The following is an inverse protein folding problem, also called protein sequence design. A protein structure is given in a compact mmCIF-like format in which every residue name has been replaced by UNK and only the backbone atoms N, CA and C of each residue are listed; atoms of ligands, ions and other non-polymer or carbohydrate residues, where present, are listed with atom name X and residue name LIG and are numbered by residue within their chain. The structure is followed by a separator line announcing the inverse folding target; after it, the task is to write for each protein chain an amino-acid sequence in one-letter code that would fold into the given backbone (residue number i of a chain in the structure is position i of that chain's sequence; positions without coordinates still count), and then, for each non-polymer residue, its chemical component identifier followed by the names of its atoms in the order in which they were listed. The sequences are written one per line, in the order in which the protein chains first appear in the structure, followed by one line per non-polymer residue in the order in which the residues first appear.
data_IF_643623275931
#
_entry.id   IF_643623275931
#
_cell.length_a   1.000
_cell.length_b   1.000
_cell.length_c   1.000
_cell.angle_alpha   90.00
_cell.angle_beta   90.00
_cell.angle_gamma   90.00
#
_symmetry.space_group_name_H-M   'P 1'
#
loop_
_entity.id
_entity.type
_entity.pdbx_description
1 polymer ?
#
# COMPACT_ATOMS: atom_id res chain seq x y z
N UNK A 1 17.13 1.15 10.47
CA UNK A 1 16.72 0.52 11.35
C UNK A 1 15.30 -0.20 11.31
N UNK A 2 14.97 -1.05 11.31
CA UNK A 2 13.49 -1.71 11.25
C UNK A 2 12.98 -1.52 12.61
N UNK A 3 11.66 -0.82 13.41
CA UNK A 3 11.17 -0.54 14.94
C UNK A 3 10.41 -2.38 14.76
N UNK A 4 11.09 -2.80 15.89
CA UNK A 4 10.23 -4.18 16.30
C UNK A 4 8.97 -3.86 16.63
N UNK A 5 7.46 -4.29 15.83
CA UNK A 5 6.29 -4.04 15.85
C UNK A 5 5.88 -5.46 16.77
N UNK A 6 5.70 -5.32 17.97
CA UNK A 6 5.12 -6.56 19.10
C UNK A 6 3.57 -6.86 19.23
N UNK A 7 2.49 -5.55 19.46
CA UNK A 7 1.14 -5.50 19.18
C UNK A 7 0.75 -4.98 18.31
N UNK A 8 1.30 -3.72 17.08
CA UNK A 8 0.88 -2.87 16.73
C UNK A 8 0.16 -4.37 15.22
N UNK A 9 0.94 -5.14 15.01
CA UNK A 9 0.80 -6.23 13.96
C UNK A 9 -0.57 -6.60 14.25
N UNK A 10 -0.83 -7.44 15.19
CA UNK A 10 -2.31 -7.90 15.85
C UNK A 10 -3.51 -6.91 15.53
N UNK A 11 -3.03 -5.75 16.03
CA UNK A 11 -4.14 -4.70 15.91
C UNK A 11 -4.40 -3.98 14.26
N UNK A 12 -3.33 -4.33 13.86
CA UNK A 12 -3.65 -4.05 12.05
C UNK A 12 -4.77 -5.26 11.17
N UNK A 13 -4.24 -6.61 11.90
CA UNK A 13 -5.02 -7.06 12.03
C UNK A 13 -6.57 -7.15 12.07
N UNK A 14 -6.61 -6.75 13.54
CA UNK A 14 -8.48 -6.70 13.81
C UNK A 14 -8.80 -5.32 13.20
N UNK A 15 -7.89 -4.27 12.95
CA UNK A 15 -8.44 -3.57 11.88
C UNK A 15 -9.36 -3.97 11.28
N UNK A 16 -8.47 -4.55 10.34
CA UNK A 16 -8.65 -4.89 8.84
C UNK A 16 -10.14 -5.83 9.04
N UNK A 17 -9.78 -6.82 10.15
CA UNK A 17 -11.55 -7.32 9.80
C UNK A 17 -12.62 -6.37 10.46
N UNK A 18 -12.05 -5.81 11.34
CA UNK A 18 -13.71 -4.69 11.28
C UNK A 18 -13.92 -3.66 10.45
N UNK A 19 -13.21 -3.27 9.47
CA UNK A 19 -13.55 -3.18 8.04
C UNK A 19 -13.97 -3.59 7.01
N UNK A 20 -13.99 -5.38 7.20
CA UNK A 20 -14.70 -6.04 5.97
C UNK A 20 -15.90 -6.31 6.91
N UNK A 21 -15.60 -6.53 8.58
CA UNK A 21 -17.18 -7.25 8.61
C UNK A 21 -18.45 -6.58 10.07
N UNK A 22 -17.03 -5.43 10.31
CA UNK A 22 -17.59 -4.70 11.69
C UNK A 22 -18.69 -3.40 11.18
N UNK A 23 -19.16 -2.78 12.41
CA UNK A 23 -20.00 -1.61 12.71
C UNK A 23 -18.90 -0.40 12.52
N UNK A 24 -19.45 0.82 12.67
CA UNK A 24 -18.59 1.74 12.02
C UNK A 24 -17.72 2.41 13.42
N UNK A 25 -18.91 1.75 14.39
CA UNK A 25 -18.46 1.39 15.93
C UNK A 25 -17.23 0.96 16.54
N UNK A 26 -17.25 -0.51 15.78
CA UNK A 26 -16.55 -1.45 15.53
C UNK A 26 -14.92 -1.06 14.82
N UNK A 27 -15.31 -0.55 13.77
CA UNK A 27 -14.11 0.03 12.84
C UNK A 27 -13.39 1.18 13.96
N UNK A 28 -14.10 2.28 14.51
CA UNK A 28 -13.54 3.51 14.83
C UNK A 28 -12.98 2.78 16.22
N UNK A 29 -13.36 1.82 17.17
CA UNK A 29 -12.72 1.16 18.38
C UNK A 29 -11.38 0.56 17.80
N UNK A 30 -11.60 -0.29 16.68
CA UNK A 30 -10.24 -0.62 16.34
C UNK A 30 -8.83 -0.16 15.80
N UNK A 31 -9.71 0.86 15.03
CA UNK A 31 -8.66 2.06 14.39
C UNK A 31 -7.81 2.32 15.58
N UNK A 32 -8.92 3.12 16.70
CA UNK A 32 -7.70 4.05 18.09
C UNK A 32 -7.08 2.73 18.69
N UNK A 33 -7.85 1.78 19.24
CA UNK A 33 -6.66 0.40 19.71
C UNK A 33 -5.06 0.70 18.54
N UNK A 34 -5.37 0.34 17.40
CA UNK A 34 -4.36 0.13 16.55
C UNK A 34 -3.22 1.07 16.48
N UNK A 35 -3.91 2.29 16.82
CA UNK A 35 -3.10 3.73 16.78
C UNK A 35 -2.44 3.74 17.92
N UNK A 36 -2.90 3.60 19.03
CA UNK A 36 -2.25 3.29 20.57
C UNK A 36 -1.62 2.25 20.71
N UNK A 37 -1.35 1.21 20.03
CA UNK A 37 -0.33 -0.48 19.68
C UNK A 37 0.59 0.38 18.75
N UNK A 38 0.56 0.94 18.04
CA UNK A 38 1.63 1.72 16.92
C UNK A 38 2.40 2.68 17.92
N UNK A 39 1.77 3.64 18.66
CA UNK A 39 2.60 4.28 19.60
C UNK A 39 3.26 3.86 20.58
N UNK A 40 2.80 2.84 20.97
CA UNK A 40 3.72 2.67 22.35
C UNK A 40 4.85 1.14 22.04
N UNK A 41 4.34 0.46 20.82
CA UNK A 41 5.45 0.06 20.39
C UNK A 41 6.60 0.73 19.81
N UNK A 42 6.37 1.80 19.17
CA UNK A 42 7.32 2.61 18.28
C UNK A 42 8.23 3.93 20.20
N UNK A 43 7.42 4.07 20.97
CA UNK A 43 8.00 4.54 22.08
C UNK A 43 8.79 3.52 22.41
N UNK A 44 8.56 2.27 22.79
CA UNK A 44 8.99 1.54 23.69
C UNK A 44 10.34 0.98 22.78
N UNK A 45 10.58 0.87 21.63
CA UNK A 45 11.29 0.50 21.05
C UNK A 45 12.51 1.52 20.92
N UNK A 46 12.15 2.87 20.71
CA UNK A 46 13.16 4.28 21.07
C UNK A 46 13.57 4.37 22.29
N UNK A 47 13.33 3.61 23.26
CA UNK A 47 13.25 4.02 24.45
C UNK A 47 14.79 3.01 24.71
N UNK A 48 13.81 1.80 24.52
CA UNK A 48 15.02 0.89 24.50
C UNK A 48 16.66 1.00 23.46
N UNK A 49 16.44 1.67 22.61
CA UNK A 49 17.71 1.89 21.41
C UNK A 49 18.12 3.52 22.39
N UNK A 50 17.63 4.37 22.93
CA UNK A 50 18.04 5.34 23.89
C UNK A 50 18.46 4.77 25.08
N UNK A 51 18.39 3.99 25.71
CA UNK A 51 19.02 3.00 26.89
C UNK A 51 20.28 2.45 26.37
N UNK A 52 20.69 1.86 24.87
CA UNK A 52 21.06 1.18 24.27
C UNK A 52 22.35 2.09 24.02
N UNK A 53 21.94 3.31 23.08
CA UNK A 53 22.93 4.17 22.83
C UNK A 53 23.71 5.27 23.57
N UNK A 54 23.45 5.13 24.39
CA UNK A 54 24.23 5.43 26.01
C UNK A 54 25.66 4.85 26.19
N UNK A 55 25.26 4.14 25.52
CA UNK A 55 26.38 3.04 25.70
C UNK A 55 27.79 3.52 24.29
N UNK A 56 27.00 3.49 23.09
CA UNK A 56 27.96 4.02 22.46
C UNK A 56 27.68 5.02 21.27
N UNK A 57 28.00 6.52 21.34
CA UNK A 57 27.20 7.49 19.84
C UNK A 57 27.97 7.10 18.68
N UNK A 58 29.33 6.41 18.54
CA UNK A 58 29.80 6.08 17.32
C UNK A 58 29.50 4.88 16.35
N UNK A 59 28.46 4.23 17.31
CA UNK A 59 28.17 3.02 16.17
C UNK A 59 26.93 3.38 16.55
N UNK A 60 26.34 4.45 16.40
CA UNK A 60 24.43 4.95 15.93
C UNK A 60 24.99 5.77 14.75
N UNK A 61 26.06 5.90 14.24
CA UNK A 61 25.71 6.47 12.62
C UNK A 61 26.49 5.58 12.04
N UNK A 62 26.85 4.28 12.51
CA UNK A 62 27.64 2.77 11.78
C UNK A 62 26.37 2.22 11.35
N UNK A 63 25.03 2.36 12.30
CA UNK A 63 23.58 1.32 12.12
C UNK A 63 22.42 2.24 10.95
N UNK A 64 23.17 3.14 10.86
CA UNK A 64 22.34 3.59 9.66
C UNK A 64 21.36 4.57 10.06
N UNK A 65 21.51 5.32 11.20
CA UNK A 65 20.12 6.26 11.73
C UNK A 65 20.72 7.41 10.54
N UNK A 66 19.73 8.02 10.26
CA UNK A 66 19.94 9.12 9.28
C UNK A 66 20.56 10.29 10.12
N UNK A 67 21.19 11.34 9.40
CA UNK A 67 21.70 12.44 9.79
C UNK A 67 20.65 13.39 9.25
N UNK A 68 20.11 14.28 11.08
CA UNK A 68 19.31 15.50 10.48
C UNK A 68 19.87 16.37 9.29
N UNK A 69 19.31 16.91 8.63
CA UNK A 69 20.06 18.04 8.10
C UNK A 69 20.06 19.08 8.58
N UNK A 70 20.81 20.18 8.59
CA UNK A 70 20.96 22.03 9.42
C UNK A 70 19.72 21.97 9.70
N UNK A 71 18.36 22.16 8.42
CA UNK A 71 17.55 22.41 8.48
C UNK A 71 16.22 22.14 9.20
N UNK A 72 16.73 20.26 9.12
CA UNK A 72 15.57 19.34 9.96
C UNK A 72 16.10 19.01 11.65
N UNK A 73 17.62 19.35 11.69
CA UNK A 73 17.69 20.15 13.03
C UNK A 73 17.31 21.19 14.17
N UNK A 74 17.43 22.23 13.04
CA UNK A 74 16.76 23.73 13.87
C UNK A 74 15.25 23.42 13.78
N UNK A 75 14.63 22.70 12.99
CA UNK A 75 12.71 22.62 13.38
C UNK A 75 12.62 21.71 14.33
N UNK A 76 13.36 20.32 14.14
CA UNK A 76 12.81 19.67 15.43
C UNK A 76 13.55 19.75 16.85
N UNK A 77 14.09 20.58 16.35
CA UNK A 77 15.09 21.74 18.06
C UNK A 77 13.70 22.53 18.45
N UNK A 78 13.21 23.44 17.43
CA UNK A 78 12.23 24.25 18.35
C UNK A 78 10.78 23.82 18.73
N UNK A 79 10.92 22.40 17.51
CA UNK A 79 9.36 21.55 17.93
C UNK A 79 9.90 20.86 19.64
N UNK A 80 10.82 20.65 19.93
CA UNK A 80 11.50 20.21 21.53
C UNK A 80 11.28 21.23 22.62
N UNK A 81 11.67 22.92 21.59
CA UNK A 81 11.81 23.80 22.81
C UNK A 81 10.39 24.39 23.04
N UNK A 82 9.51 24.10 22.17
CA UNK A 82 8.06 24.90 21.95
C UNK A 82 7.15 23.29 22.92
N UNK A 83 7.77 22.56 22.72
CA UNK A 83 6.64 21.41 23.91
C UNK A 83 6.07 20.88 22.88
N UNK A 84 6.38 20.67 21.68
CA UNK A 84 5.50 20.32 20.20
C UNK A 84 5.50 20.77 19.20
N UNK A 85 4.56 20.55 18.51
CA UNK A 85 4.51 21.10 16.88
C UNK A 85 3.54 22.38 17.34
N UNK A 86 3.44 23.21 16.81
CA UNK A 86 2.91 24.43 16.24
C UNK A 86 1.66 24.07 14.97
N UNK A 87 0.36 24.21 14.97
CA UNK A 87 -0.45 23.75 14.18
C UNK A 87 -0.64 24.63 13.06
N UNK A 88 0.10 25.39 12.42
CA UNK A 88 0.84 26.02 11.30
C UNK A 88 2.46 25.64 10.37
N UNK A 89 2.67 24.58 11.35
CA UNK A 89 4.27 23.95 10.85
C UNK A 89 4.01 22.91 9.88
N UNK A 90 4.56 22.84 8.84
CA UNK A 90 4.94 22.31 7.88
C UNK A 90 6.23 21.13 8.24
N UNK A 91 6.18 19.88 7.86
CA UNK A 91 7.56 18.81 7.85
C UNK A 91 8.18 19.80 6.87
N UNK A 92 9.86 20.05 6.95
CA UNK A 92 10.72 19.92 6.12
C UNK A 92 10.24 18.86 4.73
N UNK A 93 10.79 19.26 4.00
CA UNK A 93 10.67 18.55 2.57
C UNK A 93 11.52 17.40 2.75
N UNK A 94 12.81 17.57 2.44
CA UNK A 94 13.67 16.35 3.16
C UNK A 94 12.93 15.67 3.93
N UNK A 95 12.35 15.80 5.54
CA UNK A 95 11.65 14.78 6.03
C UNK A 95 10.27 13.75 4.95
N UNK A 96 9.76 14.49 4.20
CA UNK A 96 8.33 14.73 4.16
C UNK A 96 8.83 13.57 2.39
N UNK A 97 10.18 13.68 1.86
CA UNK A 97 10.90 12.93 0.94
C UNK A 97 10.93 11.62 1.38
N UNK A 98 11.70 11.57 2.95
CA UNK A 98 11.99 10.37 3.50
C UNK A 98 10.66 9.32 3.73
N UNK A 99 9.75 9.91 4.31
CA UNK A 99 8.94 9.57 4.69
C UNK A 99 8.04 8.97 3.27
N UNK A 100 8.15 9.27 2.86
CA UNK A 100 7.63 8.51 0.88
C UNK A 100 8.41 7.34 0.64
N UNK A 101 9.98 8.11 0.63
CA UNK A 101 10.43 6.86 0.43
C UNK A 101 10.71 5.20 1.54
N UNK A 102 10.39 5.87 2.54
CA UNK A 102 10.11 4.18 3.45
C UNK A 102 8.91 3.90 3.28
N UNK A 103 8.12 4.77 3.24
CA UNK A 103 6.78 3.77 2.67
C UNK A 103 6.96 3.41 1.44
N UNK A 104 7.31 3.35 0.84
CA UNK A 104 7.54 2.58 -0.72
C UNK A 104 8.25 1.51 -0.65
N UNK A 105 9.39 1.62 0.23
CA UNK A 105 10.48 0.30 0.35
C UNK A 105 10.22 -0.27 1.96
N UNK A 106 9.19 0.18 2.34
CA UNK A 106 9.10 -0.78 3.70
C UNK A 106 7.65 -1.26 3.68
N UNK A 107 7.09 -1.19 2.54
CA UNK A 107 5.52 -1.68 2.28
C UNK A 107 5.81 -2.47 0.86
N UNK A 108 6.03 -2.99 0.07
CA UNK A 108 5.99 -4.25 -1.13
C UNK A 108 4.46 -4.06 -1.83
N UNK A 109 3.41 -4.02 -1.30
CA UNK A 109 2.62 -3.91 -1.80
C UNK A 109 2.34 -2.37 -2.64
N UNK A 110 2.95 -1.44 -1.90
CA UNK A 110 3.12 -0.01 -2.20
C UNK A 110 3.81 0.19 -3.42
N UNK A 111 4.84 -0.20 -3.14
CA UNK A 111 5.65 0.06 -4.57
C UNK A 111 5.50 -1.14 -5.68
N UNK A 112 4.64 -2.13 -5.51
CA UNK A 112 4.09 -2.95 -6.80
C UNK A 112 2.91 -2.59 -7.31
N UNK A 113 2.18 -1.81 -6.44
CA UNK A 113 0.88 -0.32 -7.38
C UNK A 113 1.64 0.32 -8.33
N UNK A 114 3.26 0.44 -7.57
CA UNK A 114 3.32 1.77 -8.37
C UNK A 114 2.81 2.89 -7.68
N UNK A 115 3.06 3.30 -6.90
CA UNK A 115 2.82 4.66 -5.80
C UNK A 115 3.84 5.48 -6.28
N UNK A 116 3.12 6.71 -6.95
CA UNK A 116 4.00 8.49 -7.23
C UNK A 116 4.19 8.96 -6.25
N UNK A 117 4.62 9.97 -6.21
CA UNK A 117 5.14 11.41 -5.35
C UNK A 117 4.79 12.32 -6.58
N UNK A 118 3.74 12.68 -7.03
CA UNK A 118 3.21 13.55 -8.05
C UNK A 118 2.45 15.35 -7.66
N UNK A 119 2.51 15.61 -5.80
CA UNK A 119 2.65 16.28 -5.89
C UNK A 119 1.20 16.69 -6.14
N UNK A 120 0.51 18.34 -6.06
CA UNK A 120 -0.90 18.51 -6.45
C UNK A 120 -1.38 17.99 -7.62
N UNK A 121 -0.73 17.19 -8.61
CA UNK A 121 -1.41 16.87 -10.10
C UNK A 121 -2.60 16.09 -9.72
N UNK A 122 -3.33 16.46 -10.58
CA UNK A 122 -5.09 16.19 -10.94
C UNK A 122 -5.79 15.47 -11.48
N UNK A 123 -4.50 15.23 -12.96
CA UNK A 123 -4.35 15.13 -14.47
C UNK A 123 -3.73 14.36 -14.87
N UNK A 124 -4.23 12.82 -15.00
CA UNK A 124 -2.82 11.86 -15.47
C UNK A 124 -3.69 12.04 -17.11
N UNK A 125 -2.82 12.09 -18.46
CA UNK A 125 -2.81 11.79 -19.63
C UNK A 125 -2.09 10.49 -20.21
N UNK A 126 -2.82 10.11 -20.47
CA UNK A 126 -2.63 8.81 -21.51
C UNK A 126 -2.62 8.74 -22.75
N UNK A 127 -1.26 8.08 -23.53
CA UNK A 127 -1.28 8.46 -25.16
C UNK A 127 -1.45 6.90 -25.71
N UNK A 128 -2.12 6.35 -26.37
CA UNK A 128 -1.76 5.16 -27.03
C UNK A 128 -0.65 5.30 -28.44
N UNK A 129 0.41 4.84 -27.97
CA UNK A 129 1.77 5.24 -28.72
C UNK A 129 1.08 4.42 -30.23
N UNK A 130 0.18 4.00 -30.36
CA UNK A 130 -0.11 3.44 -31.91
C UNK A 130 -0.63 4.15 -32.64
N UNK A 131 0.53 4.55 -34.07
CA UNK A 131 -0.12 6.00 -34.42
C UNK A 131 1.47 7.11 -34.65
N UNK A 132 2.47 6.66 -33.64
CA UNK A 132 3.36 7.45 -33.74
C UNK A 132 4.33 7.24 -34.68
N UNK A 133 4.40 5.83 -35.23
CA UNK A 133 5.38 5.27 -35.82
C UNK A 133 5.11 4.57 -37.45
N UNK A 134 5.14 5.07 -38.31
CA UNK A 134 4.59 4.19 -39.38
C UNK A 134 5.82 3.67 -40.52
N UNK A 135 5.75 2.62 -41.35
CA UNK A 135 6.69 1.73 -41.99
C UNK A 135 6.38 2.70 -43.44
N UNK A 136 7.83 3.33 -43.80
CA UNK A 136 7.16 4.32 -45.17
C UNK A 136 8.56 3.61 -46.18
N UNK A 137 8.70 3.92 -47.38
CA UNK A 137 9.65 3.73 -48.36
C UNK A 137 10.47 5.06 -47.99
N UNK A 138 11.89 4.38 -48.40
CA UNK A 138 12.97 5.77 -48.05
C UNK A 138 12.70 7.23 -49.05
N UNK A 139 11.82 7.24 -49.60
CA UNK A 139 11.45 8.26 -50.07
C UNK A 139 9.97 8.41 -50.56
N UNK A 140 9.24 7.69 -49.59
CA UNK A 140 7.82 8.10 -49.36
C UNK A 140 7.34 9.50 -48.60
N UNK A 141 6.72 9.95 -49.00
CA UNK A 141 5.99 11.48 -48.01
C UNK A 141 5.31 11.03 -46.73
N UNK A 142 6.06 11.51 -45.80
CA UNK A 142 6.03 11.17 -44.31
C UNK A 142 3.65 11.80 -44.33
N UNK A 143 3.04 11.00 -44.80
CA UNK A 143 2.11 11.16 -44.28
C UNK A 143 1.38 10.60 -42.93
N UNK A 144 2.29 11.23 -41.38
CA UNK A 144 1.94 10.10 -40.01
C UNK A 144 1.02 10.85 -40.01
N UNK A 145 -0.83 11.22 -39.91
CA UNK A 145 -1.70 11.88 -38.84
C UNK A 145 -1.06 11.45 -37.84
N UNK A 146 -0.71 11.70 -37.05
CA UNK A 146 -0.47 11.49 -35.29
C UNK A 146 -1.84 11.50 -34.74
N UNK A 147 -2.75 10.95 -35.38
CA UNK A 147 -4.00 10.39 -34.31
C UNK A 147 -3.63 9.93 -33.04
N UNK A 148 -2.97 10.16 -32.21
CA UNK A 148 -2.44 9.40 -31.03
C UNK A 148 -3.62 9.78 -30.17
N UNK A 149 -4.77 9.02 -29.86
CA UNK A 149 -6.10 9.36 -28.49
C UNK A 149 -5.51 9.07 -27.89
N UNK A 150 -5.62 10.20 -27.32
CA UNK A 150 -5.52 10.62 -26.05
C UNK A 150 -6.55 10.41 -25.13
N UNK A 151 -6.73 9.36 -23.90
CA UNK A 151 -7.42 9.68 -22.96
C UNK A 151 -6.51 10.73 -22.12
N UNK A 152 -7.80 11.70 -21.31
CA UNK A 152 -7.70 12.41 -20.84
C UNK A 152 -7.98 11.75 -19.07
N UNK A 153 -7.79 11.39 -18.00
CA UNK A 153 -8.53 11.17 -16.88
C UNK A 153 -8.44 12.00 -15.58
N UNK A 154 -9.37 12.99 -15.34
CA UNK A 154 -9.22 13.35 -13.85
C UNK A 154 -9.51 12.84 -13.18
N UNK A 155 -8.43 13.02 -12.06
CA UNK A 155 -8.37 12.30 -10.65
C UNK A 155 -8.82 13.24 -9.60
N UNK A 156 -9.59 12.88 -8.79
CA UNK A 156 -10.13 13.83 -7.61
C UNK A 156 -9.08 13.48 -6.49
N UNK A 157 -8.21 14.67 -5.52
CA UNK A 157 -7.28 14.10 -5.15
C UNK A 157 -8.11 14.10 -3.41
N UNK A 158 -8.03 12.91 -2.81
CA UNK A 158 -8.94 12.47 -1.56
C UNK A 158 -8.17 12.26 -0.18
N UNK A 159 -8.02 12.97 1.06
CA UNK A 159 -7.48 12.94 2.33
C UNK A 159 -7.44 11.81 2.93
N UNK A 160 -6.37 11.48 3.11
CA UNK A 160 -6.06 10.89 4.15
C UNK A 160 -5.32 11.70 5.25
N UNK A 161 -5.60 10.84 6.48
CA UNK A 161 -5.65 11.50 7.88
C UNK A 161 -4.79 10.24 8.55
N UNK A 162 -3.60 11.20 9.38
CA UNK A 162 -2.89 10.09 9.89
C UNK A 162 -2.76 10.97 11.34
N UNK A 163 -3.22 10.25 12.37
CA UNK A 163 -3.01 10.61 14.08
C UNK A 163 -1.66 10.02 14.42
N UNK A 164 -1.07 11.23 15.59
CA UNK A 164 -0.01 11.17 15.96
C UNK A 164 0.07 11.27 17.47
N UNK A 165 -0.17 10.67 18.25
CA UNK A 165 0.09 10.57 19.73
C UNK A 165 1.36 11.22 20.04
N UNK A 166 1.88 12.38 20.76
CA UNK A 166 3.21 12.58 21.25
C UNK A 166 3.31 12.68 22.84
N UNK A 167 3.79 11.80 22.94
CA UNK A 167 4.65 11.85 24.48
C UNK A 167 5.52 12.50 25.04
N UNK A 168 5.04 14.13 26.25
CA UNK A 168 5.68 14.40 27.14
C UNK A 168 7.54 14.12 27.26
N UNK A 169 7.24 13.03 27.49
CA UNK A 169 8.51 12.06 27.52
C UNK A 169 9.48 11.89 26.14
N UNK A 170 9.22 11.83 24.98
CA UNK A 170 9.36 11.60 24.03
C UNK A 170 10.56 13.70 23.81
N UNK A 171 9.76 14.21 23.87
CA UNK A 171 10.45 15.70 23.54
C UNK A 171 11.60 15.88 24.42
N UNK A 172 12.17 15.28 25.72
CA UNK A 172 13.05 15.39 26.62
C UNK A 172 13.99 14.40 25.76
N UNK A 173 13.85 13.50 24.66
CA UNK A 173 15.11 12.56 24.06
C UNK A 173 15.77 13.35 23.02
N UNK A 174 15.21 14.75 22.80
CA UNK A 174 15.54 15.70 22.04
C UNK A 174 15.17 15.44 20.13
N UNK A 175 15.82 16.28 19.49
CA UNK A 175 15.30 16.25 17.65
C UNK A 175 15.78 14.94 17.24
N UNK A 176 16.39 14.50 17.28
CA UNK A 176 16.44 12.99 16.76
C UNK A 176 15.83 12.26 16.55
N UNK A 177 15.46 12.16 18.26
CA UNK A 177 14.32 10.88 18.20
C UNK A 177 12.99 11.21 17.68
N UNK A 178 12.71 13.05 18.32
CA UNK A 178 11.42 13.32 17.62
C UNK A 178 11.17 13.04 16.57
N UNK A 179 12.09 13.49 15.80
CA UNK A 179 11.63 13.06 13.82
C UNK A 179 11.19 11.89 13.48
N UNK A 180 12.45 10.59 14.21
CA UNK A 180 11.99 9.17 13.87
C UNK A 180 10.93 9.34 14.05
N UNK A 181 10.21 9.11 15.27
CA UNK A 181 8.91 8.89 16.19
C UNK A 181 8.29 9.20 15.16
N UNK A 182 7.87 10.77 14.76
CA UNK A 182 6.88 11.17 13.68
C UNK A 182 7.25 10.62 12.58
N UNK A 183 8.37 10.55 11.56
CA UNK A 183 8.77 10.15 11.02
C UNK A 183 7.93 8.63 10.52
N UNK A 184 8.13 7.57 11.58
CA UNK A 184 7.52 6.60 11.68
C UNK A 184 6.30 6.41 11.78
N UNK A 185 5.33 7.07 12.53
CA UNK A 185 4.20 7.04 12.76
C UNK A 185 3.68 7.53 11.86
N UNK A 186 3.69 8.39 11.03
CA UNK A 186 3.40 8.78 9.55
C UNK A 186 3.28 7.66 8.97
N UNK A 187 4.66 7.27 8.61
CA UNK A 187 4.95 5.99 7.39
C UNK A 187 4.04 4.61 7.23
N UNK A 188 3.88 4.19 8.65
CA UNK A 188 3.24 3.27 8.90
C UNK A 188 1.85 3.53 9.17
N UNK A 189 1.11 5.05 9.61
CA UNK A 189 -0.66 5.25 9.50
C UNK A 189 -0.72 4.91 8.56
N UNK A 190 -0.02 5.79 7.17
CA UNK A 190 -0.18 6.26 6.00
C UNK A 190 -0.13 5.10 4.93
N UNK A 191 0.94 3.77 5.39
CA UNK A 191 0.98 2.89 4.66
C UNK A 191 -0.48 1.92 4.92
N UNK A 192 -1.09 1.51 6.09
CA UNK A 192 -2.30 0.65 6.68
C UNK A 192 -3.28 2.01 6.05
N UNK A 193 -3.67 3.00 5.66
CA UNK A 193 -4.38 3.87 4.68
C UNK A 193 -4.62 3.46 3.59
N UNK A 194 -2.87 3.64 2.73
CA UNK A 194 -3.06 3.86 1.46
C UNK A 194 -3.44 2.05 1.08
N UNK A 195 -2.47 1.02 1.68
CA UNK A 195 -2.76 -0.01 1.61
C UNK A 195 -4.70 -0.44 1.68
N UNK A 196 -5.28 -0.21 2.39
CA UNK A 196 -7.01 -0.45 2.54
C UNK A 196 -7.61 0.33 1.52
N UNK A 197 -6.57 1.95 1.17
CA UNK A 197 -7.58 2.53 -0.14
C UNK A 197 -7.20 1.91 -1.37
N UNK A 198 -6.14 1.07 -1.54
CA UNK A 198 -6.00 0.46 -2.87
C UNK A 198 -6.24 -0.52 -2.74
N UNK A 199 -6.51 -1.80 -2.11
CA UNK A 199 -6.70 -3.10 -1.90
C UNK A 199 -8.66 -3.09 -2.25
N UNK A 200 -9.09 -2.29 -0.95
CA UNK A 200 -10.49 -2.37 -0.37
C UNK A 200 -11.50 -0.98 -0.35
N UNK A 201 -10.80 0.01 -1.05
CA UNK A 201 -10.99 0.80 -1.21
C UNK A 201 -12.44 1.44 -1.88
N UNK A 202 -13.46 1.76 -1.61
CA UNK A 202 -15.03 2.00 -2.15
C UNK A 202 -15.45 2.80 -3.21
N UNK A 203 -14.19 3.84 -3.43
CA UNK A 203 -14.12 4.74 -4.24
C UNK A 203 -15.26 5.96 -3.51
N UNK A 204 -15.69 6.05 -2.54
CA UNK A 204 -16.15 7.32 -2.15
C UNK A 204 -15.84 7.51 -1.12
N UNK A 205 -14.59 8.75 -1.60
CA UNK A 205 -13.88 9.42 -0.50
C UNK A 205 -12.68 8.56 -0.60
N UNK A 206 -12.58 7.67 -1.20
CA UNK A 206 -11.28 7.27 -0.71
C UNK A 206 -11.25 6.40 -2.28
N UNK A 207 -10.08 5.58 -2.83
CA UNK A 207 -9.51 5.13 -3.56
C UNK A 207 -10.61 4.05 -4.65
N UNK A 208 -10.32 4.04 -5.24
CA UNK A 208 -11.33 2.71 -5.99
C UNK A 208 -10.23 1.48 -5.40
N UNK A 209 -10.83 0.42 -5.26
CA UNK A 209 -9.60 -0.66 -4.59
C UNK A 209 -9.32 -1.88 -5.58
N UNK A 210 -8.71 -2.26 -5.33
CA UNK A 210 -8.48 -3.30 -6.58
C UNK A 210 -9.52 -4.65 -6.39
N UNK A 211 -10.02 -4.35 -5.19
CA UNK A 211 -11.22 -5.33 -4.79
C UNK A 211 -12.83 -4.90 -5.76
N UNK A 212 -12.79 -3.93 -6.28
CA UNK A 212 -13.91 -2.81 -7.03
C UNK A 212 -14.04 -2.93 -8.44
N UNK A 213 -15.51 -3.60 -9.30
CA UNK A 213 -15.25 -3.25 -10.13
C UNK A 213 -15.59 -2.18 -10.56
N UNK A 214 -14.71 -1.43 -11.67
CA UNK A 214 -14.32 -0.19 -12.01
C UNK A 214 -15.28 0.05 -13.39
N UNK A 215 -16.19 -0.78 -13.79
CA UNK A 215 -16.84 -0.96 -15.02
C UNK A 215 -18.53 -1.23 -14.14
N UNK A 216 -18.65 -1.23 -13.22
CA UNK A 216 -19.69 -1.53 -12.42
C UNK A 216 -20.56 -0.58 -12.26
N UNK A 217 -22.44 -0.46 -12.00
CA UNK A 217 -22.78 0.88 -11.70
C UNK A 217 -22.67 0.98 -10.04
N UNK A 218 -22.66 2.14 -10.62
CA UNK A 218 -22.02 3.01 -8.83
C UNK A 218 -23.54 3.37 -8.43
N UNK A 219 -23.28 2.58 -6.99
CA UNK A 219 -24.57 3.57 -6.14
C UNK A 219 -24.18 3.95 -5.33
N UNK A 220 -24.94 5.31 -4.88
CA UNK A 220 -24.84 6.40 -3.64
C UNK A 220 -22.88 6.40 -3.65
N UNK A 221 -22.17 6.75 -4.61
CA UNK A 221 -21.03 7.03 -4.62
C UNK A 221 -19.87 5.73 -4.87
N UNK A 222 -20.44 4.81 -4.14
CA UNK A 222 -19.51 3.13 -3.99
C UNK A 222 -20.09 2.16 -5.20
N UNK A 223 -18.60 2.06 -5.49
CA UNK A 223 -18.53 0.77 -6.41
C UNK A 223 -18.85 -0.42 -6.07
N UNK A 224 -19.27 -1.19 -6.76
CA UNK A 224 -19.60 -2.53 -6.35
C UNK A 224 -18.40 -3.64 -6.45
N UNK A 225 -18.26 -4.54 -5.46
CA UNK A 225 -17.28 -5.79 -5.58
C UNK A 225 -17.15 -6.27 -6.98
N UNK A 226 -16.23 -6.67 -6.87
CA UNK A 226 -15.44 -7.30 -8.56
C UNK A 226 -16.03 -8.67 -8.24
N UNK A 227 -16.75 -9.29 -9.35
CA UNK A 227 -16.98 -10.47 -9.01
C UNK A 227 -16.25 -11.45 -9.48
N UNK A 228 -15.91 -12.52 -8.22
CA UNK A 228 -14.71 -13.43 -8.54
C UNK A 228 -15.03 -14.31 -10.14
N UNK A 229 -13.56 -14.30 -10.50
CA UNK A 229 -13.65 -14.38 -11.78
C UNK A 229 -13.65 -16.24 -11.71
N UNK A 230 -13.25 -16.74 -10.56
CA UNK A 230 -13.05 -18.43 -10.38
C UNK A 230 -12.70 -18.88 -8.99
N UNK A 231 -12.38 -19.99 -9.29
CA UNK A 231 -11.78 -20.79 -7.60
C UNK A 231 -10.33 -21.09 -8.26
N UNK A 232 -9.05 -21.14 -7.51
CA UNK A 232 -8.22 -21.54 -7.34
C UNK A 232 -7.87 -22.43 -6.53
N UNK A 233 -7.11 -23.64 -6.34
CA UNK A 233 -7.01 -24.97 -5.36
C UNK A 233 -5.09 -24.67 -5.22
N UNK A 234 -4.37 -24.19 -6.59
CA UNK A 234 -2.95 -24.53 -5.90
C UNK A 234 -2.29 -25.69 -6.48
N UNK A 235 -3.32 -27.19 -6.84
CA UNK A 235 -2.42 -28.01 -6.77
C UNK A 235 -1.86 -28.00 -7.86
N UNK A 236 -0.57 -29.28 -7.01
CA UNK A 236 0.60 -29.43 -8.55
C UNK A 236 0.62 -29.91 -9.45
N UNK A 237 1.60 -29.63 -10.45
CA UNK A 237 1.30 -30.56 -11.91
C UNK A 237 0.70 -29.62 -12.36
N UNK A 238 -0.61 -29.97 -13.40
CA UNK A 238 -1.43 -29.37 -14.66
C UNK A 238 -1.86 -28.22 -13.96
N UNK A 239 -2.78 -29.17 -13.08
CA UNK A 239 -3.47 -28.00 -12.53
C UNK A 239 -3.99 -26.98 -12.02
N UNK A 240 -2.51 -26.37 -11.35
CA UNK A 240 -2.14 -24.77 -11.29
C UNK A 240 -1.51 -24.08 -12.62
N UNK A 241 -0.88 -25.19 -13.56
CA UNK A 241 -0.57 -24.62 -14.64
C UNK A 241 -1.62 -23.80 -15.41
N UNK A 242 -2.97 -24.73 -15.69
CA UNK A 242 -4.76 -23.80 -15.98
C UNK A 242 -5.01 -23.54 -15.34
N UNK A 243 -4.77 -23.69 -14.23
CA UNK A 243 -5.40 -22.34 -13.06
C UNK A 243 -4.74 -20.61 -13.68
N UNK A 244 -3.50 -20.70 -13.43
CA UNK A 244 -3.02 -19.30 -13.79
C UNK A 244 -2.64 -19.18 -14.92
N UNK A 245 -2.71 -19.94 -16.32
CA UNK A 245 -2.76 -19.80 -17.39
C UNK A 245 -4.12 -18.79 -17.33
N UNK A 246 -4.99 -19.38 -16.67
CA UNK A 246 -6.42 -18.55 -16.82
C UNK A 246 -6.25 -17.42 -16.52
N UNK A 247 -5.87 -16.81 -15.14
CA UNK A 247 -5.09 -15.52 -14.67
C UNK A 247 -4.55 -14.85 -15.63
N UNK A 248 -3.35 -15.24 -16.25
CA UNK A 248 -2.85 -14.59 -16.73
C UNK A 248 -3.95 -14.29 -17.95
N UNK A 249 -4.31 -15.04 -18.93
CA UNK A 249 -5.22 -14.75 -20.10
C UNK A 249 -5.94 -13.91 -19.90
N UNK A 250 -6.79 -13.26 -18.64
CA UNK A 250 -8.08 -12.53 -18.14
C UNK A 250 -6.91 -11.21 -17.99
N UNK A 251 -5.91 -11.43 -17.24
CA UNK A 251 -5.21 -9.96 -17.19
C UNK A 251 -4.86 -9.54 -18.25
N UNK A 252 -3.94 -10.33 -19.24
CA UNK A 252 -3.80 -9.87 -20.59
C UNK A 252 -4.71 -9.47 -21.36
N UNK A 253 -6.12 -9.31 -21.07
CA UNK A 253 -6.91 -8.74 -21.95
C UNK A 253 -7.10 -6.88 -21.58
N UNK A 254 -7.20 -6.39 -22.77
CA UNK A 254 -6.85 -4.82 -23.06
C UNK A 254 -8.58 -4.36 -23.33
N UNK A 255 -9.38 -2.75 -22.92
CA UNK A 255 -10.32 -2.38 -23.65
C UNK A 255 -9.29 -1.48 -24.35
N UNK A 256 -10.24 -1.37 -25.77
CA UNK A 256 -10.66 -0.09 -26.62
C UNK A 256 -10.60 1.30 -25.94
N UNK A 257 -10.25 2.09 -26.41
CA UNK A 257 -9.98 3.62 -25.91
C UNK A 257 -12.03 3.85 -25.52
N UNK A 258 -12.77 3.27 -26.16
CA UNK A 258 -13.85 3.08 -25.86
C UNK A 258 -14.44 2.96 -24.21
N UNK A 259 -13.65 2.37 -23.71
CA UNK A 259 -13.62 1.50 -22.36
C UNK A 259 -14.40 0.75 -21.74
N UNK A 260 -15.30 0.52 -23.06
CA UNK A 260 -16.40 -0.67 -22.95
C UNK A 260 -16.07 -2.24 -24.10
N UNK A 261 -15.11 -2.09 -25.69
CA UNK A 261 -15.25 -3.17 -25.42
C UNK A 261 -13.85 -3.68 -25.46
N UNK A 262 -13.40 -5.13 -25.52
CA UNK A 262 -12.40 -5.67 -25.77
C UNK A 262 -11.67 -5.93 -26.70
N UNK A 263 -10.79 -5.21 -26.73
CA UNK A 263 -9.60 -4.69 -27.83
C UNK A 263 -9.14 -6.39 -28.34
N UNK A 264 -8.92 -6.55 -29.86
CA UNK A 264 -8.36 -7.41 -30.18
C UNK A 264 -6.88 -7.57 -29.60
N UNK A 265 -6.22 -6.79 -29.50
CA UNK A 265 -4.67 -6.67 -28.61
C UNK A 265 -4.21 -7.09 -26.79
N UNK A 266 -3.77 -7.78 -26.82
CA UNK A 266 -3.47 -8.15 -25.02
C UNK A 266 -2.87 -7.01 -24.70
N UNK A 267 -2.86 -6.52 -23.34
CA UNK A 267 -1.62 -5.98 -22.72
C UNK A 267 -0.30 -6.90 -22.60
N UNK A 268 1.08 -6.14 -22.43
CA UNK A 268 2.48 -6.52 -22.05
C UNK A 268 2.26 -6.66 -20.57
N UNK A 269 1.98 -7.91 -20.44
CA UNK A 269 1.72 -8.38 -18.59
C UNK A 269 2.89 -9.18 -17.94
N UNK A 270 3.97 -9.74 -18.78
CA UNK A 270 5.04 -10.62 -18.65
C UNK A 270 5.67 -9.95 -17.57
N UNK A 271 6.31 -10.95 -16.49
CA UNK A 271 7.25 -10.28 -15.37
C UNK A 271 6.29 -8.88 -14.55
N UNK A 272 5.32 -8.84 -14.64
CA UNK A 272 4.13 -7.75 -14.43
C UNK A 272 2.90 -8.50 -13.59
N UNK A 273 3.15 -9.38 -13.28
CA UNK A 273 1.46 -10.15 -12.59
C UNK A 273 2.19 -10.43 -11.16
N UNK A 274 1.35 -9.64 -10.13
CA UNK A 274 1.74 -9.79 -8.75
C UNK A 274 0.18 -9.88 -8.07
N UNK A 275 0.29 -11.33 -7.42
CA UNK A 275 -0.30 -11.77 -6.57
C UNK A 275 -0.24 -11.46 -4.87
N UNK A 276 -1.43 -11.03 -4.50
CA UNK A 276 -1.89 -10.86 -3.42
C UNK A 276 -2.54 -11.29 -2.66
N UNK A 277 -1.75 -11.90 -1.38
CA UNK A 277 -2.90 -12.67 -0.65
C UNK A 277 -3.22 -12.15 0.55
N UNK A 278 -3.78 -12.31 1.43
CA UNK A 278 -4.26 -12.44 2.81
C UNK A 278 -2.99 -13.91 3.63
N UNK A 279 -2.21 -13.03 4.90
CA UNK A 279 -1.14 -13.84 5.50
C UNK A 279 -2.04 -14.98 5.69
N UNK A 280 -2.39 -14.99 6.27
CA UNK A 280 -3.64 -16.56 6.78
C UNK A 280 -3.61 -17.34 5.57
N UNK A 281 -3.70 -17.11 4.31
CA UNK A 281 -3.76 -17.65 3.60
C UNK A 281 -2.57 -18.16 2.52
N UNK A 282 -1.30 -17.66 3.12
CA UNK A 282 -0.54 -17.28 1.97
C UNK A 282 0.79 -19.06 2.24
N UNK A 283 0.42 -18.71 3.56
CA UNK A 283 1.43 -20.38 3.57
C UNK A 283 0.27 -21.66 3.34
N UNK A 284 -1.17 -22.09 3.28
CA UNK A 284 -1.82 -22.49 3.00
C UNK A 284 -1.53 -22.85 1.35
N UNK A 285 -1.41 -21.46 0.29
CA UNK A 285 -0.94 -21.84 -0.66
C UNK A 285 0.16 -21.97 -1.40
N UNK A 286 1.14 -22.05 -0.11
CA UNK A 286 2.54 -22.75 -0.15
C UNK A 286 2.80 -24.09 0.18
N UNK A 287 2.09 -24.39 1.02
CA UNK A 287 2.16 -25.38 1.40
C UNK A 287 1.30 -26.46 0.19
N UNK A 288 0.10 -25.84 -0.61
CA UNK A 288 -0.30 -26.85 -1.45
C UNK A 288 0.76 -26.85 -2.96
N UNK A 289 1.29 -25.49 -2.61
CA UNK A 289 2.04 -25.56 -4.29
C UNK A 289 3.44 -26.44 -4.16
N UNK A 290 3.83 -26.91 -2.78
CA UNK A 290 5.06 -27.27 -2.81
C UNK A 290 4.83 -28.59 -2.72
N UNK A 291 5.58 -29.19 -3.84
CA UNK A 291 6.22 -31.19 -4.35
C UNK A 291 7.65 -31.34 -3.56
N UNK A 292 7.48 -32.53 -2.90
CA UNK A 292 9.19 -33.12 -3.19
C UNK A 292 9.24 -33.53 -4.30
N UNK A 293 10.74 -33.36 -4.77
CA UNK A 293 11.14 -33.59 -6.04
C UNK A 293 11.59 -35.44 -5.88
N UNK A 294 11.99 -35.85 -7.26
CA UNK A 294 12.42 -37.03 -6.62
C UNK A 294 13.98 -37.35 -6.45
N UNK A 295 14.65 -36.33 -6.11
CA UNK A 295 16.08 -36.06 -5.16
C UNK A 295 15.53 -36.02 -3.45
N UNK A 296 14.23 -35.78 -3.62
CA UNK A 296 13.78 -35.46 -2.16
C UNK A 296 13.93 -34.43 -1.54
N UNK A 297 13.83 -33.24 -2.26
CA UNK A 297 13.75 -31.32 -1.72
C UNK A 297 12.39 -31.28 -2.56
N UNK A 298 12.17 -30.14 -1.25
CA UNK A 298 10.70 -29.96 -1.45
C UNK A 298 10.76 -28.39 -1.95
N UNK A 299 10.55 -27.90 -3.03
CA UNK A 299 10.05 -26.83 -4.46
C UNK A 299 8.70 -26.56 -4.36
N UNK A 300 8.92 -25.41 -3.63
CA UNK A 300 7.65 -24.45 -3.79
C UNK A 300 7.89 -23.51 -4.85
N UNK A 301 7.27 -23.58 -5.69
CA UNK A 301 7.21 -22.36 -7.45
C UNK A 301 5.79 -22.87 -7.98
N UNK A 302 5.30 -21.46 -8.00
CA UNK A 302 4.19 -21.23 -8.95
C UNK A 302 4.29 -21.06 -10.54
N UNK A 303 3.63 -21.61 -11.73
CA UNK A 303 3.87 -21.57 -12.78
C UNK A 303 3.61 -19.93 -13.13
N UNK A 304 4.27 -19.29 -14.35
CA UNK A 304 4.44 -18.07 -15.02
C UNK A 304 5.10 -16.83 -13.69
N UNK A 305 5.39 -17.93 -12.68
CA UNK A 305 6.22 -16.57 -11.51
C UNK A 305 5.30 -15.27 -11.46
N UNK A 306 4.26 -15.06 -10.71
CA UNK A 306 3.50 -14.26 -10.63
C UNK A 306 4.39 -13.93 -9.15
N UNK A 307 4.59 -12.15 -9.31
CA UNK A 307 5.48 -11.95 -7.93
C UNK A 307 4.14 -11.76 -6.26
N UNK A 308 4.53 -12.24 -5.21
CA UNK A 308 4.48 -12.53 -4.33
C UNK A 308 3.90 -11.10 -3.46
N UNK A 309 3.29 -11.03 -2.93
CA UNK A 309 2.78 -9.94 -1.83
C UNK A 309 1.56 -10.06 -0.88
N UNK A 310 2.06 -9.93 0.45
CA UNK A 310 0.20 -9.91 1.46
C UNK A 310 -0.07 -8.66 1.64
N UNK A 311 -1.24 -8.70 1.65
CA UNK A 311 -2.56 -7.77 2.45
C UNK A 311 -3.33 -8.33 3.17
N UNK A 312 -3.37 -7.98 4.66
CA UNK A 312 -4.59 -8.09 5.63
C UNK A 312 -5.51 -7.53 4.75
N UNK A 313 -6.60 -6.54 4.37
CA UNK A 313 -6.97 -6.10 3.24
C UNK A 313 -8.06 -6.77 2.48
N UNK A 314 -6.86 -8.36 1.77
CA UNK A 314 -7.70 -9.05 1.22
C UNK A 314 -8.37 -9.76 2.13
N UNK A 315 -9.71 -10.04 1.43
CA UNK A 315 -10.94 -11.06 2.53
C UNK A 315 -9.85 -12.18 2.37
N UNK A 316 -9.88 -13.09 3.37
CA UNK A 316 -9.54 -14.53 3.92
C UNK A 316 -10.37 -15.42 3.10
N UNK A 317 -9.83 -16.33 2.27
CA UNK A 317 -9.93 -17.50 1.36
C UNK A 317 -10.35 -16.63 -0.25
N UNK A 318 -9.57 -15.59 -0.17
CA UNK A 318 -9.40 -14.93 -1.67
C UNK A 318 -7.99 -14.66 -2.02
N UNK A 319 -7.95 -14.37 -3.34
CA UNK A 319 -6.64 -13.96 -3.48
C UNK A 319 -6.92 -12.82 -4.97
N UNK A 320 -6.27 -11.46 -4.47
CA UNK A 320 -6.25 -10.60 -6.01
C UNK A 320 -4.84 -11.27 -6.79
N UNK A 321 -5.13 -10.92 -8.51
CA UNK A 321 -3.73 -10.64 -8.90
C UNK A 321 -4.10 -9.00 -9.60
N UNK A 322 -2.85 -8.39 -9.95
CA UNK A 322 -3.13 -7.33 -10.50
C UNK A 322 -1.46 -7.27 -11.49
N UNK A 323 -1.56 -6.19 -12.21
CA UNK A 323 -0.50 -6.11 -13.19
C UNK A 323 -0.03 -4.66 -12.53
N UNK A 324 1.28 -4.85 -12.48
CA UNK A 324 2.10 -3.81 -12.32
C UNK A 324 2.21 -2.47 -13.27
N UNK A 325 1.59 -1.17 -13.34
CA UNK A 325 1.51 0.02 -13.82
C UNK A 325 0.32 0.16 -14.74
N UNK A 326 -0.89 -0.95 -14.42
CA UNK A 326 -2.38 -0.93 -14.79
C UNK A 326 -3.25 -0.27 -13.32
N UNK A 327 -2.43 -0.12 -12.30
CA UNK A 327 -3.57 0.84 -11.31
C UNK A 327 -2.66 2.30 -11.20
N UNK A 328 -3.40 3.04 -11.13
CA UNK A 328 -3.12 4.42 -11.10
C UNK A 328 -3.10 4.97 -9.45
N UNK A 329 -1.91 5.13 -9.20
CA UNK A 329 -1.24 5.48 -7.37
C UNK A 329 -0.34 6.58 -6.83
N UNK A 330 -1.15 7.52 -7.16
CA UNK A 330 -0.33 8.95 -6.93
C UNK A 330 -0.82 9.42 -5.32
N UNK A 331 0.35 9.77 -4.81
CA UNK A 331 -0.07 10.89 -3.50
C UNK A 331 0.65 11.99 -3.39
N UNK A 332 0.30 12.95 -3.18
CA UNK A 332 1.20 14.76 -3.07
C UNK A 332 0.15 15.71 -2.38
N UNK A 333 0.97 16.44 -1.73
CA UNK A 333 0.45 17.07 -1.02
C UNK A 333 0.75 17.51 0.62
N UNK A 334 0.87 18.08 1.22
CA UNK A 334 0.67 17.96 3.01
C UNK A 334 0.20 19.13 3.37
N UNK A 335 -0.85 18.97 3.90
CA UNK A 335 -1.04 20.27 4.72
C UNK A 335 -0.51 20.08 6.38
N UNK A 336 -0.06 21.33 7.01
CA UNK A 336 0.44 22.04 7.83
C UNK A 336 -0.29 20.82 9.13
N UNK A 337 0.52 20.33 9.79
CA UNK A 337 0.25 19.43 11.24
C UNK A 337 -0.33 20.29 11.83
N UNK A 338 -1.47 19.77 12.63
CA UNK A 338 -2.54 20.31 13.71
C UNK A 338 -2.54 19.40 14.80
N UNK A 339 -2.75 20.58 15.64
CA UNK A 339 -2.89 19.97 16.77
C UNK A 339 -4.45 19.28 16.78
N UNK A 340 -4.38 18.49 17.57
CA UNK A 340 -5.92 17.93 17.96
C UNK A 340 -5.92 18.33 19.37
N UNK A 341 -7.06 19.05 19.86
CA UNK A 341 -7.44 19.50 21.24
C UNK A 341 -8.48 18.80 22.07
N UNK A 342 -9.25 17.79 21.30
CA UNK A 342 -10.48 17.29 21.49
C UNK A 342 -9.82 15.40 21.75
N UNK A 343 -10.09 15.55 23.28
CA UNK A 343 -9.96 14.21 24.34
C UNK A 343 -9.76 12.82 22.91
N UNK A 344 -8.40 12.74 23.31
CA UNK A 344 -7.73 11.16 23.16
C UNK A 344 -7.04 11.65 24.45
N UNK A 345 -7.28 11.33 25.60
CA UNK A 345 -6.70 11.11 27.12
C UNK A 345 -6.16 9.84 27.14
N UNK A 346 -4.60 9.77 26.41
CA UNK A 346 -3.40 9.34 26.66
C UNK A 346 -2.93 10.26 27.44
N UNK A 347 -2.55 9.51 28.39
CA UNK A 347 -1.85 10.06 30.01
C UNK A 347 -0.42 11.02 29.61
N UNK A 348 -0.45 12.03 29.60
CA UNK A 348 1.04 13.03 29.07
C UNK A 348 1.05 12.74 27.41
N UNK A 349 -0.10 12.72 27.06
CA UNK A 349 0.60 12.91 25.06
C UNK A 349 -0.64 14.08 24.77
N UNK A 350 0.33 14.64 23.73
CA UNK A 350 -0.67 15.53 22.60
C UNK A 350 -0.76 14.88 21.27
N UNK A 351 -2.25 14.66 20.50
CA UNK A 351 -2.28 14.22 19.54
C UNK A 351 -2.24 15.25 18.02
N UNK A 352 -1.02 14.60 17.57
CA UNK A 352 -1.27 15.87 16.11
C UNK A 352 -2.16 14.62 14.99
N UNK A 353 -2.20 15.87 14.11
CA UNK A 353 -3.12 15.46 12.84
C UNK A 353 -2.21 15.97 11.26
N UNK A 354 -1.47 15.05 11.34
CA UNK A 354 -0.91 14.71 9.68
C UNK A 354 -1.84 14.66 8.58
N UNK A 355 -1.89 15.37 7.18
CA UNK A 355 -3.14 15.20 6.17
C UNK A 355 -1.96 14.86 4.87
N UNK A 356 -2.27 13.92 4.43
CA UNK A 356 -1.87 14.20 2.64
C UNK A 356 -2.59 13.51 1.66
N UNK A 357 -2.52 14.39 0.45
CA UNK A 357 -3.45 13.60 -0.43
C UNK A 357 -3.28 12.47 -1.47
N UNK A 358 -4.08 11.81 -1.30
CA UNK A 358 -3.77 10.41 -2.19
C UNK A 358 -4.51 9.99 -2.98
N UNK A 359 -4.43 9.49 -3.97
CA UNK A 359 -5.53 8.92 -5.10
C UNK A 359 -5.09 7.55 -5.69
N UNK A 360 -6.53 6.73 -5.87
CA UNK A 360 -6.14 5.52 -6.91
C UNK A 360 -6.98 5.02 -7.03
N UNK A 361 -7.06 4.51 -8.53
CA UNK A 361 -7.98 3.32 -9.34
C UNK A 361 -7.48 2.27 -10.18
N UNK A 362 -8.03 1.57 -10.56
CA UNK A 362 -7.84 0.79 -11.71
C UNK A 362 -7.84 1.21 -12.99
N UNK A 363 -7.05 1.23 -14.10
CA UNK A 363 -7.16 1.75 -15.43
C UNK A 363 -8.44 1.51 -16.05
N UNK A 364 -8.80 -0.08 -16.01
CA UNK A 364 -10.08 -0.95 -16.52
C UNK A 364 -10.14 -2.15 -15.46
N UNK A 365 -11.36 -2.73 -16.25
CA UNK A 365 -11.92 -4.02 -15.45
C UNK A 365 -10.50 -4.99 -15.46
N UNK A 366 -10.04 -4.86 -16.30
CA UNK A 366 -9.05 -5.81 -16.47
C UNK A 366 -7.62 -6.10 -15.60
N UNK A 367 -7.28 -4.65 -15.15
CA UNK A 367 -5.98 -4.16 -14.27
C UNK A 367 -6.22 -5.24 -12.92
N UNK A 368 -6.88 -5.46 -12.25
CA UNK A 368 -7.28 -6.80 -11.71
C UNK A 368 -7.88 -8.01 -11.69
N UNK A 369 -7.87 -9.12 -11.08
CA UNK A 369 -9.17 -10.51 -10.95
C UNK A 369 -8.77 -10.74 -9.54
N UNK A 370 -9.93 -10.74 -9.56
CA UNK A 370 -10.60 -11.73 -8.05
C UNK A 370 -10.71 -12.86 -7.93
N UNK A 371 -10.49 -14.08 -7.09
CA UNK A 371 -10.10 -15.61 -7.28
C UNK A 371 -10.67 -15.32 -5.68
N UNK A 372 -11.61 -16.88 -5.86
CA UNK A 372 -11.84 -17.79 -4.36
C UNK A 372 -10.68 -18.54 -4.02
N UNK A 373 -10.11 -19.33 -2.89
CA UNK A 373 -9.43 -19.93 -2.57
C UNK A 373 -10.46 -21.42 -2.41
N UNK A 374 -9.63 -22.84 -2.36
CA UNK A 374 -10.18 -23.79 -2.19
C UNK A 374 -9.01 -24.71 -1.96
N UNK A 375 -8.49 -24.32 -0.22
CA UNK A 375 -7.10 -25.15 -0.13
C UNK A 375 -7.95 -26.29 0.81
N UNK A 376 -6.57 -26.74 1.39
CA UNK A 376 -7.04 -27.91 2.02
C UNK A 376 -7.34 -27.38 3.41
N UNK A 377 -7.89 -27.42 4.48
CA UNK A 377 -8.11 -27.33 5.51
C UNK A 377 -6.96 -28.22 6.59
N UNK A 378 -5.93 -27.65 7.03
CA UNK A 378 -5.28 -27.95 8.31
C UNK A 378 -6.05 -27.85 9.09
N UNK A 379 -6.55 -28.99 10.37
CA UNK A 379 -6.50 -28.78 11.39
C UNK A 379 -4.67 -28.29 12.02
N UNK A 380 -5.18 -27.72 13.21
CA UNK A 380 -3.59 -27.60 14.00
C UNK A 380 -3.39 -29.01 14.88
N UNK A 381 -2.38 -29.53 14.71
CA UNK A 381 -1.95 -30.49 16.22
C UNK A 381 -2.32 -29.93 17.20
N UNK A 382 -3.68 -30.70 18.33
CA UNK A 382 -3.84 -30.72 19.12
C UNK A 382 -2.57 -30.71 20.22
N UNK A 383 -3.08 -29.83 21.21
CA UNK A 383 -2.02 -29.28 21.86
C UNK A 383 -2.48 -30.95 23.14
N UNK A 384 -1.26 -31.82 23.17
CA UNK A 384 -0.83 -33.02 23.93
C UNK A 384 -0.93 -32.44 25.64
#
# INVERSE_FOLDING_TARGET
MVINFNNFEEKKLAFAKATQEGTAEEQSAALNSMIEALATDVRSDILNQVNESMVDRSIMQSRGANVLTSEEMKFFNAVVEDGGFKSTETLPKTTQERIFDDLVQGHPLLEHIGLENLGAVTEFIYGDPEGAAVWGPLFGDIKGQLNATFRKESITQLKLTAFIPLANDMLKLGPVWVERYVRTMITEAMSVGLERGFVAGTGKNEPIGLLKDPSGSVTNGVYPDKKVAGTLTFEPGRKTINELKGVVKLLAKKLNPDGKTDADRPKNIAGKVVMVTNPFDTFDIQANATIQNAAGVYVTSLPFNPIPTESVFVPQGQVVFFVKGEYIAAMGGTEPIKKYEETLALEDATVYIAKQYATGKPKDKYTSQVYTLKLEEVTPPTQG
#
